data_IF_562375345102
#
_entry.id   IF_562375345102
#
_cell.length_a   1.000
_cell.length_b   1.000
_cell.length_c   1.000
_cell.angle_alpha   90.00
_cell.angle_beta   90.00
_cell.angle_gamma   90.00
#
_symmetry.space_group_name_H-M   'P 1'
#
loop_
_entity.id
_entity.type
_entity.pdbx_description
1 polymer ?
#
# COMPACT_ATOMS: atom_id res chain seq x y z
N UNK A 1 -5.94 -14.44 7.40
CA UNK A 1 -6.48 -12.78 7.00
C UNK A 1 -6.81 -12.24 8.40
N UNK A 2 -6.52 -10.95 9.03
CA UNK A 2 -7.04 -9.82 9.72
C UNK A 2 -7.37 -8.60 8.91
N UNK A 3 -8.04 -8.10 9.47
CA UNK A 3 -8.71 -6.51 8.77
C UNK A 3 -9.32 -5.81 9.84
N UNK A 4 -8.62 -4.41 10.18
CA UNK A 4 -9.20 -3.45 11.35
C UNK A 4 -9.30 -2.06 10.15
N UNK A 5 -10.51 -1.64 10.17
CA UNK A 5 -10.57 -0.39 9.18
C UNK A 5 -10.55 0.90 10.17
N UNK A 6 -10.63 1.97 9.66
CA UNK A 6 -10.46 3.48 10.48
C UNK A 6 -11.69 3.72 10.98
N UNK A 7 -12.72 3.23 11.52
CA UNK A 7 -14.55 3.68 11.77
C UNK A 7 -13.60 3.87 13.68
N UNK A 8 -12.79 3.21 14.59
CA UNK A 8 -12.63 4.10 15.81
C UNK A 8 -10.62 3.98 15.62
N UNK A 9 -10.21 4.88 15.43
CA UNK A 9 -8.85 5.06 15.43
C UNK A 9 -8.88 5.58 16.78
N UNK A 10 -7.55 4.84 17.78
CA UNK A 10 -7.22 5.04 19.19
C UNK A 10 -6.73 6.73 19.23
N UNK A 11 -7.20 7.49 20.36
CA UNK A 11 -6.03 9.10 20.56
C UNK A 11 -4.15 9.03 20.59
N UNK A 12 -4.06 7.40 21.10
CA UNK A 12 -2.71 7.04 20.96
C UNK A 12 -2.11 7.49 19.70
N UNK A 13 -2.61 6.74 18.40
CA UNK A 13 -2.35 6.51 17.15
C UNK A 13 -1.94 7.48 16.27
N UNK A 14 -3.34 8.52 16.67
CA UNK A 14 -3.34 10.02 16.23
C UNK A 14 -2.32 10.90 16.58
N UNK A 15 -1.70 10.49 17.98
CA UNK A 15 -0.95 11.35 18.63
C UNK A 15 0.77 11.21 17.99
N UNK A 16 0.68 9.64 17.77
CA UNK A 16 2.03 9.17 17.24
C UNK A 16 1.92 9.62 15.29
N UNK A 17 1.05 9.95 14.84
CA UNK A 17 0.77 9.85 13.50
C UNK A 17 0.98 12.13 13.09
N UNK A 18 0.68 12.61 14.04
CA UNK A 18 1.14 13.70 13.90
C UNK A 18 2.29 14.25 14.05
N UNK A 19 3.36 13.53 14.53
CA UNK A 19 4.74 14.00 14.45
C UNK A 19 5.21 14.16 13.39
N UNK A 20 6.02 15.34 12.78
CA UNK A 20 6.55 15.69 11.77
C UNK A 20 7.33 14.54 11.18
N UNK A 21 7.81 13.66 11.66
CA UNK A 21 8.44 12.39 10.62
C UNK A 21 8.01 11.22 11.17
N UNK A 22 6.83 11.24 11.20
CA UNK A 22 5.82 10.50 11.18
C UNK A 22 4.29 10.52 10.66
N UNK A 23 3.98 9.48 10.01
CA UNK A 23 2.41 9.16 9.04
C UNK A 23 1.65 8.26 9.73
N UNK A 24 0.71 8.02 9.66
CA UNK A 24 -0.39 7.12 10.01
C UNK A 24 -1.04 6.75 8.59
N UNK A 25 -0.61 5.52 8.37
CA UNK A 25 -1.52 4.74 6.99
C UNK A 25 -1.74 3.59 7.54
N UNK A 26 -3.72 3.52 6.51
CA UNK A 26 -4.10 2.00 6.22
C UNK A 26 -3.39 1.35 5.52
N UNK A 27 -2.51 0.26 5.89
CA UNK A 27 -1.64 -0.71 5.16
C UNK A 27 -2.48 -1.79 5.45
N UNK A 28 -2.27 -2.85 3.80
CA UNK A 28 -2.50 -3.69 3.94
C UNK A 28 -1.06 -4.59 3.50
N UNK A 29 -0.61 -5.80 4.38
CA UNK A 29 0.72 -6.01 4.80
C UNK A 29 0.54 -7.68 4.53
N UNK A 30 1.12 -7.88 3.30
CA UNK A 30 1.74 -9.82 3.46
C UNK A 30 2.87 -9.26 3.69
N UNK A 31 3.33 -10.98 4.25
CA UNK A 31 4.71 -11.27 4.66
C UNK A 31 4.53 -12.43 5.32
N UNK A 32 5.78 -13.45 5.42
CA UNK A 32 6.03 -14.81 5.64
C UNK A 32 6.54 -14.31 6.76
N UNK A 33 5.97 -15.41 7.72
CA UNK A 33 6.36 -15.48 9.15
C UNK A 33 6.75 -17.55 9.27
N UNK A 34 7.68 -17.95 9.53
CA UNK A 34 8.11 -19.02 9.00
C UNK A 34 7.90 -19.48 7.82
N UNK A 35 7.20 -20.96 7.64
CA UNK A 35 6.72 -21.32 6.47
C UNK A 35 4.80 -20.96 6.46
N UNK A 36 4.49 -20.15 6.45
CA UNK A 36 3.20 -19.41 6.12
C UNK A 36 2.89 -18.19 5.97
N UNK A 37 2.31 -17.85 5.40
CA UNK A 37 1.70 -16.33 4.78
C UNK A 37 1.09 -15.70 5.48
N UNK A 38 1.06 -14.57 6.22
CA UNK A 38 0.57 -14.11 6.83
C UNK A 38 -0.15 -12.46 6.27
N UNK A 39 -1.28 -12.00 6.55
CA UNK A 39 -2.26 -11.09 5.57
C UNK A 39 -2.77 -10.33 6.66
N UNK A 40 -2.49 -9.17 7.09
CA UNK A 40 -3.14 -8.11 7.16
C UNK A 40 -3.31 -6.88 7.10
N UNK A 41 -4.43 -5.61 7.54
CA UNK A 41 -4.65 -4.72 7.00
C UNK A 41 -5.15 -4.04 8.64
N UNK A 42 -4.18 -2.63 8.61
CA UNK A 42 -4.34 -2.46 10.02
C UNK A 42 -3.61 -1.08 10.10
N UNK A 43 -4.06 -0.21 10.55
CA UNK A 43 -3.37 1.11 10.51
C UNK A 43 -1.96 1.32 11.64
N UNK A 44 -1.20 1.61 10.66
CA UNK A 44 0.43 1.66 10.90
C UNK A 44 0.43 3.03 10.70
N UNK A 45 1.86 2.93 11.91
CA UNK A 45 2.72 4.29 11.85
C UNK A 45 3.64 4.30 11.49
N UNK A 46 4.32 4.99 10.50
CA UNK A 46 5.62 5.02 9.48
C UNK A 46 6.37 5.60 9.47
N UNK A 47 7.58 6.09 9.74
CA UNK A 47 8.56 6.77 9.66
C UNK A 47 9.08 7.47 8.30
N UNK A 48 9.60 8.67 8.45
CA UNK A 48 9.79 9.69 7.20
C UNK A 48 10.83 8.57 5.99
N UNK A 49 11.32 7.99 6.78
CA UNK A 49 12.30 6.45 6.03
C UNK A 49 11.49 6.00 4.94
N UNK A 50 10.23 5.62 5.78
CA UNK A 50 9.35 5.00 5.26
C UNK A 50 8.80 4.80 3.67
N UNK A 51 9.18 3.97 2.37
CA UNK A 51 8.92 4.35 0.78
C UNK A 51 6.94 5.04 0.85
N UNK A 52 6.65 4.83 1.73
CA UNK A 52 5.05 4.97 1.69
C UNK A 52 4.65 5.88 2.15
N UNK A 53 5.47 6.78 3.16
CA UNK A 53 5.57 8.06 4.08
C UNK A 53 4.57 9.34 3.20
N UNK A 54 5.01 9.07 1.56
CA UNK A 54 4.68 10.84 0.89
C UNK A 54 3.26 10.63 0.39
N UNK A 55 3.07 9.01 -0.22
CA UNK A 55 1.60 8.46 -0.51
C UNK A 55 0.67 9.08 0.32
N UNK A 56 0.01 10.47 -0.24
CA UNK A 56 -1.26 10.98 0.58
C UNK A 56 -1.99 11.50 -0.38
N UNK A 57 -3.18 11.56 0.07
CA UNK A 57 -4.80 11.90 -0.63
C UNK A 57 -5.20 10.56 -0.83
N UNK A 58 -5.69 10.95 -2.60
CA UNK A 58 -6.23 9.23 -3.61
C UNK A 58 -4.95 9.00 -3.51
N UNK A 59 -4.13 9.05 -3.80
CA UNK A 59 -2.47 8.40 -4.40
C UNK A 59 -2.65 6.96 -3.32
N UNK A 60 -2.52 5.88 -4.07
CA UNK A 60 -1.97 4.70 -3.59
C UNK A 60 -0.50 4.42 -3.88
N UNK A 61 0.22 3.19 -2.77
CA UNK A 61 1.28 2.91 -2.95
C UNK A 61 1.62 1.53 -2.59
N UNK A 62 2.30 0.59 -3.42
CA UNK A 62 2.76 -0.85 -2.99
C UNK A 62 4.49 -0.95 -3.04
N UNK A 63 4.89 -1.33 -1.63
CA UNK A 63 6.38 -2.03 -1.62
C UNK A 63 6.50 -3.28 -1.75
N UNK A 64 7.37 -4.11 -2.38
CA UNK A 64 7.89 -4.81 -2.85
C UNK A 64 9.38 -5.22 -2.35
N UNK A 65 8.94 -5.83 -1.07
CA UNK A 65 10.58 -6.75 -0.29
C UNK A 65 10.97 -7.77 -0.82
N UNK A 66 12.25 -7.85 -1.66
CA UNK A 66 12.74 -8.68 -2.54
C UNK A 66 13.79 -8.93 -2.02
N UNK A 67 14.02 -10.13 -2.08
CA UNK A 67 15.76 -10.50 -1.70
C UNK A 67 16.89 -10.45 -2.62
N UNK A 68 16.72 -10.11 -3.97
CA UNK A 68 17.67 -9.31 -5.33
C UNK A 68 17.78 -7.98 -5.18
N UNK A 69 16.30 -7.21 -5.55
CA UNK A 69 16.08 -6.15 -5.85
C UNK A 69 16.15 -5.21 -4.28
N UNK A 70 15.90 -5.92 -3.29
CA UNK A 70 15.63 -4.81 -2.16
C UNK A 70 14.29 -4.76 -1.70
N UNK A 71 14.10 -3.09 -1.99
CA UNK A 71 12.55 -3.08 -1.81
C UNK A 71 12.50 -1.89 -3.15
N UNK A 72 11.60 -2.77 -4.20
CA UNK A 72 10.69 -1.86 -5.51
C UNK A 72 9.51 -0.90 -4.69
N UNK A 73 9.15 0.04 -4.91
CA UNK A 73 7.76 0.90 -4.43
C UNK A 73 7.42 1.08 -5.95
N UNK A 74 6.12 1.04 -6.06
CA UNK A 74 5.13 1.75 -7.61
C UNK A 74 3.94 2.57 -6.74
N UNK A 75 3.78 4.03 -7.18
CA UNK A 75 3.15 4.81 -6.37
C UNK A 75 2.44 5.42 -7.83
N UNK A 76 1.08 5.84 -7.48
CA UNK A 76 0.15 6.58 -8.27
C UNK A 76 -0.93 6.12 -8.43
N UNK A 77 -1.64 5.74 -8.95
CA UNK A 77 -3.40 5.09 -9.13
C UNK A 77 -4.47 6.20 -8.29
N UNK A 78 -4.26 7.56 -8.36
CA UNK A 78 -5.30 8.57 -7.88
C UNK A 78 -6.77 7.39 -8.11
N UNK A 79 -7.40 7.39 -7.29
CA UNK A 79 -9.00 6.46 -7.77
C UNK A 79 -9.48 7.94 -9.25
N UNK A 80 -9.26 7.06 -10.31
CA UNK A 80 -9.94 7.76 -11.59
C UNK A 80 -10.68 6.55 -12.12
N UNK A 81 -11.66 7.11 -13.10
CA UNK A 81 -12.49 6.06 -13.85
C UNK A 81 -11.89 5.78 -15.14
N UNK A 82 -10.92 6.77 -15.79
CA UNK A 82 -10.23 7.25 -17.04
C UNK A 82 -8.57 5.90 -16.79
N UNK A 83 -8.27 6.00 -15.54
CA UNK A 83 -6.95 5.48 -15.41
C UNK A 83 -7.56 3.80 -15.05
N UNK A 84 -8.95 3.79 -14.52
CA UNK A 84 -9.64 2.10 -14.18
C UNK A 84 -9.66 1.83 -15.77
N UNK A 85 -10.31 2.30 -16.94
CA UNK A 85 -10.45 1.93 -17.90
C UNK A 85 -9.38 1.51 -18.61
N UNK A 86 -8.36 2.50 -18.72
CA UNK A 86 -7.38 2.22 -19.42
C UNK A 86 -6.38 1.12 -19.12
N UNK A 87 -6.18 0.89 -17.53
CA UNK A 87 -5.86 -0.55 -17.51
C UNK A 87 -6.65 -1.99 -17.87
N UNK A 88 -8.55 -1.96 -17.51
CA UNK A 88 -8.83 -2.77 -18.51
C UNK A 88 -8.36 -2.89 -19.92
N UNK A 89 -8.12 -2.00 -20.42
CA UNK A 89 -7.54 -2.14 -22.12
C UNK A 89 -6.30 -2.47 -22.43
N UNK A 90 -5.28 -2.39 -21.24
CA UNK A 90 -3.81 -2.84 -21.20
C UNK A 90 -4.09 -4.37 -20.83
N UNK A 91 -5.02 -4.84 -19.84
CA UNK A 91 -5.40 -6.44 -20.15
C UNK A 91 -5.93 -6.86 -21.07
N UNK A 92 -6.77 -6.38 -21.89
CA UNK A 92 -7.43 -7.19 -22.85
C UNK A 92 -6.24 -6.94 -24.34
N UNK A 93 -5.45 -5.71 -24.22
CA UNK A 93 -4.43 -5.64 -25.58
C UNK A 93 -3.29 -7.18 -25.22
N UNK A 94 -3.04 -7.14 -23.83
CA UNK A 94 -2.04 -8.34 -23.26
C UNK A 94 -2.94 -9.69 -23.84
N UNK A 95 -4.17 -9.88 -23.39
CA UNK A 95 -4.29 -11.14 -23.20
C UNK A 95 -4.57 -11.38 -24.61
N UNK A 96 -4.88 -10.36 -25.91
CA UNK A 96 -4.65 -11.22 -27.70
C UNK A 96 -3.71 -10.80 -27.58
N UNK A 97 -2.51 -10.28 -27.56
CA UNK A 97 -0.98 -10.27 -28.00
C UNK A 97 -0.34 -11.95 -28.02
N UNK A 98 -0.24 -11.94 -28.92
CA UNK A 98 0.18 -13.42 -29.67
C UNK A 98 1.21 -13.21 -29.06
N UNK A 99 2.43 -13.86 -28.86
CA UNK A 99 4.22 -13.70 -28.88
C UNK A 99 4.60 -13.30 -30.13
#
# INVERSE_FOLDING_TARGET
MTVEGIDAIPPYLLNQGRKKDRALKLLGILFKRAEELRLEVRLTVIDISHPLFGVDGTNKGIVFTTDTMDSITVTGGKSDPKGAGASLLKDIINIYRKE
#
